data_IF_744954938844
#
_entry.id   IF_744954938844
#
_cell.length_a   1.000
_cell.length_b   1.000
_cell.length_c   1.000
_cell.angle_alpha   90.00
_cell.angle_beta   90.00
_cell.angle_gamma   90.00
#
_symmetry.space_group_name_H-M   'P 1'
#
loop_
_entity.id
_entity.type
_entity.pdbx_description
1 polymer ?
#
# COMPACT_ATOMS: atom_id res chain seq x y z
N UNK A 1 21.96 7.90 5.14
CA UNK A 1 22.52 7.00 6.86
C UNK A 1 21.36 6.92 7.36
N UNK A 2 20.66 5.99 7.85
CA UNK A 2 19.60 5.61 8.38
C UNK A 2 19.78 4.12 9.18
N UNK A 3 18.66 3.31 9.73
CA UNK A 3 18.60 2.11 10.15
C UNK A 3 18.39 1.34 9.02
N UNK A 4 18.25 -0.18 9.06
CA UNK A 4 17.61 -1.17 7.96
C UNK A 4 16.31 -0.52 7.74
N UNK A 5 15.30 -0.51 8.83
CA UNK A 5 14.27 0.04 8.44
C UNK A 5 13.82 1.17 7.62
N UNK A 6 14.64 2.12 7.79
CA UNK A 6 14.65 3.78 7.20
C UNK A 6 15.09 2.74 5.26
N UNK A 7 15.36 1.44 5.33
CA UNK A 7 15.92 1.31 4.01
C UNK A 7 14.90 0.34 3.37
N UNK A 8 13.90 0.24 4.40
CA UNK A 8 13.25 -1.67 4.11
C UNK A 8 12.08 -0.94 3.93
N UNK A 9 11.19 -1.18 2.78
CA UNK A 9 9.44 -1.10 3.09
C UNK A 9 8.73 -2.52 3.49
N UNK A 10 7.79 -2.67 4.43
CA UNK A 10 7.63 -3.53 4.93
C UNK A 10 6.20 -3.95 4.91
N UNK A 11 5.31 -4.57 4.05
CA UNK A 11 4.05 -4.44 4.01
C UNK A 11 3.13 -5.93 4.18
N UNK A 12 2.36 -5.76 5.14
CA UNK A 12 1.76 -6.50 6.11
C UNK A 12 0.07 -6.09 5.51
N UNK A 13 -0.42 -7.40 5.40
CA UNK A 13 -1.72 -7.65 5.26
C UNK A 13 -2.74 -8.46 4.60
N UNK A 14 -4.08 -8.49 4.10
CA UNK A 14 -4.60 -9.54 3.90
C UNK A 14 -5.17 -9.32 2.51
N UNK A 15 -5.23 -10.17 1.55
CA UNK A 15 -6.32 -9.43 0.47
C UNK A 15 -7.48 -10.41 0.65
N UNK A 16 -8.11 -11.03 1.18
CA UNK A 16 -9.14 -11.30 2.12
C UNK A 16 -9.69 -11.11 3.05
N UNK A 17 -11.41 -10.18 2.91
CA UNK A 17 -12.02 -9.61 4.24
C UNK A 17 -12.47 -10.92 4.86
N UNK A 18 -13.16 -11.79 4.23
CA UNK A 18 -13.56 -13.22 4.38
C UNK A 18 -13.28 -14.09 3.26
N UNK A 19 -12.27 -15.08 4.05
CA UNK A 19 -11.69 -15.74 3.00
C UNK A 19 -12.66 -17.15 2.64
N UNK A 20 -13.95 -17.05 3.14
CA UNK A 20 -14.68 -17.88 3.34
C UNK A 20 -15.89 -17.84 2.36
N UNK A 21 -15.85 -16.64 2.19
CA UNK A 21 -16.87 -16.35 1.22
C UNK A 21 -15.68 -15.46 -0.13
N UNK A 22 -14.98 -15.85 0.14
CA UNK A 22 -13.91 -15.01 -0.87
C UNK A 22 -13.85 -13.75 -1.20
N UNK A 23 -14.21 -12.93 -0.36
CA UNK A 23 -14.45 -11.26 -0.32
C UNK A 23 -12.74 -10.46 -0.71
N UNK A 24 -12.97 -9.64 -1.17
CA UNK A 24 -11.53 -8.61 -0.93
C UNK A 24 -11.94 -7.04 -0.69
N UNK A 25 -12.84 -7.03 0.20
CA UNK A 25 -13.49 -5.95 0.53
C UNK A 25 -12.83 -5.69 2.20
N UNK A 26 -12.83 -4.57 2.85
CA UNK A 26 -12.34 -3.92 4.38
C UNK A 26 -10.96 -4.53 3.96
N UNK A 27 -9.98 -4.50 3.56
CA UNK A 27 -8.52 -5.09 3.76
C UNK A 27 -7.36 -4.68 4.56
N UNK A 28 -7.40 -5.51 5.98
CA UNK A 28 -6.56 -4.38 6.12
C UNK A 28 -4.94 -4.36 5.93
N UNK A 29 -4.32 -3.07 5.46
CA UNK A 29 -2.87 -3.32 5.58
C UNK A 29 -2.09 -2.42 6.27
N UNK A 30 -1.00 -2.81 6.81
CA UNK A 30 0.09 -2.23 7.45
C UNK A 30 1.19 -2.03 6.39
N UNK A 31 1.56 -0.51 6.23
CA UNK A 31 3.05 -0.39 5.77
C UNK A 31 3.93 0.47 6.90
N UNK A 32 5.32 0.18 6.91
CA UNK A 32 6.55 0.42 7.61
C UNK A 32 7.51 0.05 7.31
N UNK A 33 8.41 1.68 7.62
CA UNK A 33 9.90 1.45 7.27
C UNK A 33 9.97 2.03 5.84
N UNK A 34 11.35 2.09 5.20
CA UNK A 34 11.17 2.90 3.22
C UNK A 34 11.06 4.33 3.81
N UNK A 35 11.46 5.28 4.93
CA UNK A 35 11.77 6.06 5.12
C UNK A 35 10.71 7.10 4.83
N UNK A 36 9.51 6.69 5.07
CA UNK A 36 8.62 7.56 4.85
C UNK A 36 8.01 8.69 6.20
N UNK A 37 7.04 9.54 6.07
CA UNK A 37 6.67 10.02 6.86
C UNK A 37 4.87 9.43 6.92
N UNK A 38 5.23 7.91 7.51
CA UNK A 38 3.80 7.20 7.92
C UNK A 38 2.80 8.31 8.39
N UNK A 39 1.95 7.79 8.33
CA UNK A 39 0.54 8.33 9.01
C UNK A 39 -0.04 7.46 10.27
N UNK A 40 -1.03 7.61 10.92
CA UNK A 40 -1.60 6.64 11.91
C UNK A 40 -2.83 6.25 11.08
N UNK A 41 -3.84 5.40 11.50
CA UNK A 41 -4.20 4.43 10.85
C UNK A 41 -5.47 5.63 10.26
N UNK A 42 -5.46 5.17 8.69
CA UNK A 42 -6.05 5.99 7.79
C UNK A 42 -7.46 4.78 7.22
N UNK A 43 -8.69 5.16 7.04
CA UNK A 43 -9.66 4.71 6.80
C UNK A 43 -9.92 5.52 5.34
N UNK A 44 -9.88 4.70 4.51
CA UNK A 44 -10.19 5.05 2.87
C UNK A 44 -11.92 5.13 2.39
N UNK A 45 -12.04 6.09 1.99
CA UNK A 45 -13.60 6.53 1.40
C UNK A 45 -13.87 5.82 0.12
N UNK A 46 -15.03 5.24 0.11
CA UNK A 46 -15.65 4.32 -1.03
C UNK A 46 -14.70 2.77 -1.25
N UNK A 47 -15.42 1.97 -2.18
CA UNK A 47 -14.26 0.86 -2.74
C UNK A 47 -13.28 1.45 -3.18
N UNK A 48 -12.03 1.60 -2.40
CA UNK A 48 -10.87 2.19 -3.10
C UNK A 48 -9.99 0.48 -3.22
N UNK A 49 -9.64 0.28 -4.74
CA UNK A 49 -8.68 -0.48 -5.41
C UNK A 49 -7.51 -0.74 -4.10
N UNK A 50 -7.03 -1.70 -3.54
CA UNK A 50 -5.83 -2.15 -3.12
C UNK A 50 -4.85 -2.22 -3.54
N UNK A 51 -4.67 -2.64 -5.03
CA UNK A 51 -4.02 -2.33 -6.06
C UNK A 51 -3.16 -0.81 -6.46
N UNK A 52 -4.30 0.55 -5.41
CA UNK A 52 -3.49 1.19 -6.06
C UNK A 52 -2.36 2.21 -5.07
N UNK A 53 -2.42 0.99 -3.54
CA UNK A 53 -1.15 0.89 -2.66
C UNK A 53 -0.24 0.37 -3.79
N UNK A 54 -0.24 -0.61 -3.75
CA UNK A 54 0.63 -1.27 -5.25
C UNK A 54 1.85 -0.33 -5.90
N UNK A 55 0.84 -0.03 -6.66
CA UNK A 55 1.29 0.72 -7.71
C UNK A 55 1.97 1.89 -7.42
N UNK A 56 1.26 2.79 -6.25
CA UNK A 56 2.81 3.56 -5.71
C UNK A 56 3.57 2.93 -4.82
N UNK A 57 3.38 1.50 -4.58
CA UNK A 57 4.89 1.31 -3.72
C UNK A 57 5.93 0.68 -5.00
N UNK A 58 5.40 0.21 -6.05
CA UNK A 58 6.16 0.17 -7.27
C UNK A 58 6.90 1.79 -7.66
N UNK A 59 6.63 2.72 -7.38
CA UNK A 59 6.81 4.14 -7.80
C UNK A 59 7.96 4.15 -6.88
N UNK A 60 7.46 3.97 -5.78
CA UNK A 60 8.39 4.53 -4.81
C UNK A 60 9.51 3.70 -4.36
N UNK A 61 9.80 2.75 -5.21
CA UNK A 61 10.79 1.58 -5.74
C UNK A 61 11.51 1.91 -6.79
N UNK A 62 11.19 3.13 -7.65
CA UNK A 62 11.89 3.50 -8.84
C UNK A 62 11.13 2.44 -9.89
N UNK A 63 9.94 1.89 -9.91
CA UNK A 63 9.77 1.15 -10.97
C UNK A 63 8.17 1.83 -12.14
N UNK A 64 8.83 2.16 -13.23
CA UNK A 64 7.78 3.16 -13.78
C UNK A 64 6.96 2.51 -14.47
N UNK A 65 5.60 2.43 -14.44
CA UNK A 65 4.84 1.46 -14.78
C UNK A 65 3.46 1.89 -14.97
N UNK A 66 2.95 2.07 -15.78
CA UNK A 66 1.37 2.82 -15.86
C UNK A 66 0.38 2.76 -15.00
N UNK A 67 -0.04 1.28 -14.98
CA UNK A 67 -0.73 0.49 -13.36
C UNK A 67 -0.44 -0.86 -13.17
N UNK A 68 -0.98 -1.49 -12.02
CA UNK A 68 -1.14 -2.64 -11.65
C UNK A 68 -2.29 -3.12 -11.42
N UNK A 69 -2.41 -4.27 -11.82
CA UNK A 69 -4.11 -5.14 -12.08
C UNK A 69 -5.11 -3.73 -11.75
N UNK A 70 -6.21 -3.97 -10.76
CA UNK A 70 -7.24 -2.74 -10.89
C UNK A 70 -6.72 -1.56 -10.19
N UNK A 71 -5.68 -0.93 -10.27
CA UNK A 71 -5.15 0.21 -9.78
C UNK A 71 -5.94 1.25 -10.69
N UNK A 72 -5.80 2.65 -10.52
CA UNK A 72 -6.69 3.94 -11.04
C UNK A 72 -5.35 5.05 -10.33
N UNK A 73 -4.80 4.98 -9.73
CA UNK A 73 -3.83 6.21 -9.75
C UNK A 73 -2.98 5.56 -8.38
N UNK A 74 -2.16 6.55 -7.93
CA UNK A 74 -1.35 6.80 -6.56
C UNK A 74 -2.09 7.19 -5.30
N UNK A 75 -2.08 6.53 -4.49
CA UNK A 75 -2.98 6.98 -3.12
C UNK A 75 -2.26 8.38 -2.33
N UNK A 76 -0.74 8.35 -2.77
CA UNK A 76 0.01 9.17 -1.91
C UNK A 76 0.06 9.63 -0.93
N UNK A 77 -0.06 8.33 -0.25
CA UNK A 77 0.18 8.53 1.30
C UNK A 77 1.51 7.89 1.81
N UNK A 78 2.53 7.05 0.68
CA UNK A 78 3.90 7.12 1.32
C UNK A 78 4.74 8.61 1.14
N UNK A 79 4.75 9.49 1.51
CA UNK A 79 5.14 10.74 1.84
C UNK A 79 6.32 10.81 2.28
N UNK A 80 7.18 11.01 1.51
CA UNK A 80 8.72 10.99 2.00
C UNK A 80 9.59 11.54 0.55
#
# INVERSE_FOLDING_TARGET
NGTLLDHTTVVMGSNFGDSSAHTCNNLPMIVAGGGYRHQAHTVLGGPTPLCNLYLELLHKHNVDVGSFGSSQKDMSLLKG
#
